data_IF_584290344311
#
_entry.id   IF_584290344311
#
_cell.length_a   1.000
_cell.length_b   1.000
_cell.length_c   1.000
_cell.angle_alpha   90.00
_cell.angle_beta   90.00
_cell.angle_gamma   90.00
#
_symmetry.space_group_name_H-M   'P 1'
#
loop_
_entity.id
_entity.type
_entity.pdbx_description
1 polymer ?
#
# COMPACT_ATOMS: atom_id res chain seq x y z
N UNK A 1 33.77 26.76 -13.57
CA UNK A 1 32.79 27.00 -13.45
C UNK A 1 31.88 25.54 -14.15
N UNK A 2 31.77 24.38 -13.57
CA UNK A 2 31.21 23.66 -13.55
C UNK A 2 29.61 23.38 -13.29
N UNK A 3 28.87 23.01 -14.76
CA UNK A 3 27.25 23.28 -14.31
C UNK A 3 27.49 21.79 -13.79
N UNK A 4 27.08 21.89 -12.99
CA UNK A 4 26.28 19.89 -12.13
C UNK A 4 25.21 20.28 -12.41
N UNK A 5 23.68 20.70 -13.72
CA UNK A 5 23.08 19.97 -14.39
C UNK A 5 22.72 18.30 -13.31
N UNK A 6 22.14 18.27 -12.29
CA UNK A 6 21.57 17.58 -11.65
C UNK A 6 20.71 16.38 -12.72
N UNK A 7 21.47 15.40 -13.32
CA UNK A 7 20.65 14.27 -14.35
C UNK A 7 19.71 13.32 -13.21
N UNK A 8 18.45 14.17 -13.90
CA UNK A 8 17.12 13.56 -13.00
C UNK A 8 17.04 12.72 -13.93
N UNK A 9 17.06 11.39 -13.28
CA UNK A 9 16.93 9.95 -14.54
C UNK A 9 16.45 10.33 -14.54
N UNK A 10 15.57 9.76 -15.92
CA UNK A 10 14.56 9.81 -16.63
C UNK A 10 13.65 8.53 -16.46
N UNK A 11 13.46 8.12 -15.06
CA UNK A 11 12.55 7.38 -14.15
C UNK A 11 10.99 7.25 -14.97
N UNK A 12 10.94 5.91 -15.91
CA UNK A 12 9.95 5.53 -15.92
C UNK A 12 8.49 6.02 -15.39
N UNK A 13 7.33 6.11 -15.89
CA UNK A 13 6.17 6.14 -15.07
C UNK A 13 6.01 5.43 -14.24
N UNK A 14 4.98 5.31 -12.92
CA UNK A 14 4.78 3.94 -12.03
C UNK A 14 3.81 2.98 -13.27
N UNK A 15 3.68 1.79 -13.17
CA UNK A 15 2.81 1.14 -14.06
C UNK A 15 1.16 1.16 -13.82
N UNK A 16 0.08 1.22 -14.39
CA UNK A 16 -1.52 1.34 -13.71
C UNK A 16 -2.16 -0.08 -13.68
N UNK A 17 -1.35 -1.33 -14.51
CA UNK A 17 -1.85 -2.45 -14.16
C UNK A 17 -0.59 -3.48 -13.96
N UNK A 18 -0.90 -4.74 -13.82
CA UNK A 18 0.23 -6.13 -14.03
C UNK A 18 0.26 -6.57 -14.78
N UNK A 19 -0.02 -6.33 -15.86
CA UNK A 19 0.30 -6.66 -17.23
C UNK A 19 1.25 -5.20 -18.00
N UNK A 20 0.88 -4.08 -17.67
CA UNK A 20 1.73 -3.07 -17.86
C UNK A 20 3.46 -3.19 -17.35
N UNK A 21 3.11 -3.65 -15.80
CA UNK A 21 4.21 -3.81 -15.32
C UNK A 21 5.45 -5.08 -15.80
N UNK A 22 4.58 -6.00 -16.06
CA UNK A 22 5.41 -7.00 -16.77
C UNK A 22 5.59 -6.60 -18.17
N UNK A 23 5.64 -5.67 -18.85
CA UNK A 23 6.29 -4.93 -20.12
C UNK A 23 7.29 -4.00 -20.11
N UNK A 24 7.57 -3.69 -19.02
CA UNK A 24 8.85 -3.04 -18.09
C UNK A 24 9.78 -3.57 -17.87
N UNK A 25 11.31 -2.55 -18.54
CA UNK A 25 12.67 -2.77 -18.35
C UNK A 25 12.56 -3.60 -16.69
N UNK A 26 11.77 -3.12 -15.93
CA UNK A 26 12.06 -3.53 -14.51
C UNK A 26 10.60 -4.60 -13.91
N UNK A 27 10.70 -5.24 -14.89
CA UNK A 27 9.68 -6.36 -14.87
C UNK A 27 9.66 -7.20 -13.95
N UNK A 28 10.98 -7.42 -13.70
CA UNK A 28 11.42 -8.42 -12.50
C UNK A 28 11.69 -7.99 -10.66
N UNK A 29 11.92 -6.73 -11.15
CA UNK A 29 11.56 -5.67 -9.47
C UNK A 29 10.28 -5.61 -9.48
N UNK A 30 9.57 -5.41 -9.81
CA UNK A 30 7.89 -5.44 -10.15
C UNK A 30 6.88 -6.67 -9.53
N UNK A 31 7.55 -7.82 -10.37
CA UNK A 31 7.47 -9.34 -9.70
C UNK A 31 7.78 -9.51 -8.04
N UNK A 32 8.81 -8.90 -8.09
CA UNK A 32 9.46 -9.53 -6.56
C UNK A 32 8.35 -8.57 -5.58
N UNK A 33 8.12 -7.36 -6.16
CA UNK A 33 7.04 -6.10 -4.73
C UNK A 33 5.73 -6.76 -4.99
N UNK A 34 5.18 -7.61 -5.60
CA UNK A 34 4.26 -8.08 -5.78
C UNK A 34 4.02 -10.01 -5.11
N UNK A 35 5.09 -10.30 -5.44
CA UNK A 35 5.87 -11.42 -4.35
C UNK A 35 5.64 -11.14 -2.90
N UNK A 36 6.21 -10.44 -2.48
CA UNK A 36 6.60 -9.64 -1.24
C UNK A 36 5.44 -8.92 -0.44
N UNK A 37 4.60 -8.94 -1.16
CA UNK A 37 2.55 -8.44 -0.64
C UNK A 37 2.38 -9.41 -0.44
N UNK A 38 2.29 -10.47 -1.85
CA UNK A 38 1.64 -11.43 -1.66
C UNK A 38 1.81 -12.55 -0.09
N UNK A 39 3.66 -12.87 0.14
CA UNK A 39 3.83 -13.15 1.03
C UNK A 39 3.44 -12.52 2.71
N UNK A 40 3.25 -11.38 2.49
CA UNK A 40 2.95 -10.95 3.91
C UNK A 40 1.43 -11.29 3.80
N UNK A 41 0.05 -11.43 2.94
CA UNK A 41 -0.66 -11.77 3.42
C UNK A 41 -0.97 -13.40 3.84
N UNK A 42 -0.12 -13.90 3.15
CA UNK A 42 0.19 -15.61 3.81
C UNK A 42 0.35 -15.74 4.50
N UNK A 43 1.76 -15.16 5.29
CA UNK A 43 2.24 -15.15 6.30
C UNK A 43 1.19 -14.80 7.62
N UNK A 44 0.31 -13.47 7.32
CA UNK A 44 -0.52 -13.41 8.35
C UNK A 44 -1.75 -13.77 8.42
N UNK A 45 -2.22 -14.72 7.20
CA UNK A 45 -3.44 -15.58 7.48
C UNK A 45 -4.55 -14.47 7.20
N UNK A 46 -4.75 -13.83 5.71
CA UNK A 46 -5.37 -12.52 5.60
C UNK A 46 -6.78 -13.25 4.95
N UNK A 47 -6.53 -14.07 4.42
CA UNK A 47 -7.63 -14.74 3.38
C UNK A 47 -7.20 -16.30 3.05
N UNK A 48 -8.40 -17.14 2.83
CA UNK A 48 -8.77 -18.35 2.82
C UNK A 48 -8.84 -18.42 1.37
N UNK A 49 -8.46 -19.57 0.57
CA UNK A 49 -9.10 -19.97 -0.32
C UNK A 49 -10.04 -20.64 -0.64
N UNK A 50 -10.94 -20.12 -0.99
CA UNK A 50 -12.13 -20.92 -1.65
C UNK A 50 -13.03 -20.81 -2.67
N UNK A 51 -13.34 -21.92 -2.95
CA UNK A 51 -14.87 -21.65 -4.37
C UNK A 51 -15.66 -20.91 -3.66
N UNK A 52 -16.08 -20.24 -5.07
CA UNK A 52 -16.89 -18.75 -4.83
C UNK A 52 -18.33 -19.34 -4.44
N UNK A 53 -19.20 -18.92 -2.99
CA UNK A 53 -20.39 -19.30 -3.11
C UNK A 53 -21.99 -19.05 -4.03
N UNK A 54 -22.54 -19.68 -3.82
CA UNK A 54 -23.51 -18.78 -4.62
C UNK A 54 -24.59 -18.05 -4.09
N UNK A 55 -24.80 -16.44 -5.10
CA UNK A 55 -25.19 -15.34 -4.57
C UNK A 55 -24.62 -14.46 -4.04
N UNK A 56 -22.95 -14.72 -3.56
CA UNK A 56 -22.07 -13.94 -2.83
C UNK A 56 -21.69 -12.63 -4.04
N UNK A 57 -21.68 -11.40 -3.71
CA UNK A 57 -20.49 -10.28 -3.93
C UNK A 57 -19.41 -10.85 -3.83
N UNK A 58 -18.69 -10.48 -5.61
CA UNK A 58 -17.08 -10.95 -5.06
C UNK A 58 -16.78 -9.29 -5.43
N UNK A 59 -15.41 -8.46 -4.38
CA UNK A 59 -14.78 -7.56 -4.93
C UNK A 59 -13.66 -8.10 -6.03
N UNK A 60 -13.57 -7.01 -6.43
CA UNK A 60 -12.14 -6.98 -7.32
C UNK A 60 -11.46 -6.37 -6.87
N UNK A 61 -10.25 -6.74 -6.94
CA UNK A 61 -9.14 -5.90 -6.33
C UNK A 61 -7.86 -5.56 -7.88
N UNK A 62 -6.88 -4.59 -7.41
CA UNK A 62 -6.52 -3.61 -8.21
C UNK A 62 -4.68 -4.01 -7.56
N UNK A 63 -3.96 -4.25 -8.10
CA UNK A 63 -2.20 -3.31 -8.26
C UNK A 63 -2.22 -1.94 -7.77
N UNK A 64 -1.42 -1.49 -7.32
CA UNK A 64 -0.99 0.04 -7.40
C UNK A 64 0.10 -0.21 -7.12
N UNK A 65 0.80 0.26 -8.25
CA UNK A 65 2.86 0.04 -8.04
C UNK A 65 3.36 1.63 -7.63
N UNK A 66 4.10 1.64 -6.89
CA UNK A 66 4.93 2.32 -6.70
C UNK A 66 6.57 2.74 -6.64
N UNK A 67 7.39 3.22 -7.74
CA UNK A 67 8.44 3.70 -7.15
C UNK A 67 9.01 4.27 -6.40
N UNK A 68 9.93 4.09 -5.26
CA UNK A 68 10.33 4.99 -4.35
C UNK A 68 11.43 5.21 -4.40
N UNK A 69 12.40 6.33 -4.65
CA UNK A 69 13.29 7.29 -4.60
C UNK A 69 14.14 7.54 -3.43
N UNK A 70 15.25 7.03 -3.63
CA UNK A 70 16.37 7.89 -2.56
C UNK A 70 16.01 9.55 -1.96
N UNK A 71 17.03 9.90 -1.47
CA UNK A 71 17.07 11.40 -1.59
C UNK A 71 17.68 12.18 -2.79
N UNK A 72 18.42 11.40 -3.72
CA UNK A 72 19.48 11.90 -4.68
C UNK A 72 18.64 11.63 -6.28
N UNK A 73 17.12 11.04 -5.66
CA UNK A 73 16.58 11.16 -6.70
C UNK A 73 16.57 9.81 -7.57
N UNK A 74 16.90 8.51 -7.23
CA UNK A 74 17.79 7.03 -8.13
C UNK A 74 16.50 6.84 -6.84
N UNK A 75 15.96 5.12 -7.95
CA UNK A 75 15.47 4.28 -7.59
C UNK A 75 15.50 3.69 -6.43
N UNK A 76 15.32 4.09 -5.34
CA UNK A 76 15.59 2.80 -4.49
C UNK A 76 14.72 1.62 -4.07
N UNK A 77 13.52 1.33 -4.41
CA UNK A 77 13.07 0.11 -4.18
C UNK A 77 11.73 -0.19 -5.03
N UNK A 78 11.35 -0.76 -5.39
CA UNK A 78 9.97 -1.11 -6.10
C UNK A 78 8.85 -1.43 -5.37
N UNK A 79 7.66 -1.21 -5.33
CA UNK A 79 6.69 -1.19 -4.09
C UNK A 79 5.03 -1.08 -5.01
N UNK A 80 5.04 -2.97 -4.67
CA UNK A 80 3.28 -3.03 -5.26
C UNK A 80 2.48 -2.70 -3.96
N UNK A 81 1.36 -2.62 -4.04
CA UNK A 81 -0.05 -2.90 -2.97
C UNK A 81 -1.34 -3.88 -3.63
N UNK A 82 -1.67 -4.36 -2.85
CA UNK A 82 -3.05 -5.34 -3.53
C UNK A 82 -3.94 -4.04 -2.76
N UNK A 83 -4.63 -3.46 -3.46
CA UNK A 83 -5.66 -3.19 -2.81
C UNK A 83 -7.73 -3.33 -3.55
N UNK A 84 -7.98 -3.40 -2.67
CA UNK A 84 -9.90 -3.77 -3.04
C UNK A 84 -10.80 -2.82 -3.82
N UNK A 85 -10.78 -3.25 -4.67
CA UNK A 85 -12.00 -1.83 -5.40
C UNK A 85 -13.38 -1.15 -4.92
N UNK A 86 -12.91 -0.62 -3.74
CA UNK A 86 -14.08 -0.56 -2.27
C UNK A 86 -15.77 0.57 -3.41
N UNK A 87 -15.28 0.85 -4.71
CA UNK A 87 -16.53 1.68 -5.09
C UNK A 87 -17.74 0.70 -5.72
N UNK A 88 -17.87 -0.27 -5.17
CA UNK A 88 -19.23 -1.34 -5.17
C UNK A 88 -19.76 -1.51 -3.78
N UNK A 89 -18.77 -1.27 -2.86
CA UNK A 89 -19.18 -1.76 -1.39
C UNK A 89 -20.23 -0.61 -1.15
N UNK A 90 -20.95 -1.08 -0.65
CA UNK A 90 -22.47 0.03 -0.08
C UNK A 90 -22.56 -0.02 1.76
N UNK A 91 -22.27 0.93 2.17
CA UNK A 91 -22.20 1.43 3.42
C UNK A 91 -23.23 0.84 4.10
N UNK A 92 -23.64 -0.01 5.38
CA UNK A 92 -25.04 -0.94 6.09
C UNK A 92 -24.85 -2.07 5.29
N UNK A 93 -24.27 -2.81 4.13
CA UNK A 93 -24.62 -3.99 3.99
C UNK A 93 -23.13 -4.37 3.24
N UNK A 94 -22.37 -3.95 3.17
CA UNK A 94 -20.54 -4.51 2.79
C UNK A 94 -20.09 -3.90 3.73
N UNK A 95 -19.96 -3.15 4.63
CA UNK A 95 -19.38 -2.53 5.58
C UNK A 95 -20.08 -1.83 7.11
N UNK A 96 -19.85 -1.52 8.04
CA UNK A 96 -20.59 -0.56 9.26
C UNK A 96 -19.57 0.74 9.51
N UNK A 97 -18.32 0.75 9.53
CA UNK A 97 -18.16 1.54 10.11
C UNK A 97 -16.08 1.57 9.18
N UNK A 98 -16.05 2.94 8.37
CA UNK A 98 -14.17 2.80 8.02
C UNK A 98 -13.80 3.94 8.77
N UNK A 99 -13.96 3.74 9.64
CA UNK A 99 -12.96 5.10 10.37
C UNK A 99 -11.32 5.22 10.24
N UNK A 100 -10.44 5.48 9.71
CA UNK A 100 -9.45 5.42 9.74
C UNK A 100 -8.74 6.85 10.66
N UNK A 101 -8.01 7.37 11.47
CA UNK A 101 -7.84 8.71 11.99
C UNK A 101 -6.73 8.94 11.09
N UNK A 102 -6.50 9.43 10.42
CA UNK A 102 -5.11 10.02 10.02
C UNK A 102 -5.12 11.41 10.73
N UNK A 103 -4.12 11.72 11.16
CA UNK A 103 -3.46 12.42 12.38
C UNK A 103 -3.20 13.54 11.20
N UNK A 104 -3.51 15.27 11.08
CA UNK A 104 -3.24 15.74 10.56
C UNK A 104 -1.81 16.58 10.43
N UNK A 105 -1.11 17.04 9.72
CA UNK A 105 0.65 17.17 9.88
C UNK A 105 0.47 18.64 10.74
N UNK A 106 -0.04 19.37 10.69
CA UNK A 106 -0.34 20.27 11.70
C UNK A 106 -0.59 19.93 13.52
N UNK A 107 -1.01 18.80 14.19
CA UNK A 107 -1.15 18.48 14.76
C UNK A 107 0.20 17.42 14.92
N UNK A 108 0.81 17.23 14.34
CA UNK A 108 2.01 16.02 14.48
C UNK A 108 2.80 17.31 14.78
N UNK A 109 3.34 18.69 14.10
CA UNK A 109 4.08 19.45 14.14
C UNK A 109 3.95 20.40 15.95
N UNK A 110 2.81 20.42 15.58
CA UNK A 110 1.85 21.17 17.43
C UNK A 110 2.50 20.08 18.49
N UNK A 111 2.70 18.83 18.14
CA UNK A 111 3.09 18.08 19.05
C UNK A 111 4.15 17.68 19.89
N UNK A 112 5.12 18.02 18.46
CA UNK A 112 6.70 17.59 18.28
C UNK A 112 7.02 19.53 18.96
N UNK A 113 6.39 20.45 18.53
CA UNK A 113 7.03 21.21 18.99
C UNK A 113 6.46 21.92 20.50
N UNK A 114 5.49 20.98 21.13
CA UNK A 114 5.06 21.07 22.63
C UNK A 114 6.13 19.98 22.92
N UNK A 115 6.97 18.96 22.62
CA UNK A 115 7.71 18.19 23.86
C UNK A 115 9.47 19.12 23.67
N UNK A 116 9.30 19.21 22.56
CA UNK A 116 10.73 20.10 22.47
C UNK A 116 10.90 21.01 23.50
N UNK A 117 9.88 22.27 23.58
CA UNK A 117 9.93 23.03 24.50
C UNK A 117 9.88 22.38 26.55
N UNK A 118 9.54 21.54 26.25
CA UNK A 118 9.31 20.75 27.47
C UNK A 118 10.46 19.46 27.48
N UNK A 119 11.28 19.47 27.43
CA UNK A 119 12.48 18.50 26.98
C UNK A 119 12.08 16.74 26.88
N UNK A 120 10.24 16.71 26.49
CA UNK A 120 10.65 15.08 26.42
C UNK A 120 11.23 14.61 25.51
N UNK A 121 11.14 13.25 25.47
CA UNK A 121 11.70 12.37 24.83
C UNK A 121 10.77 12.08 23.72
N UNK A 122 11.11 11.82 22.09
CA UNK A 122 10.15 11.41 21.03
C UNK A 122 10.47 9.75 20.84
N UNK A 123 9.49 8.83 20.83
CA UNK A 123 9.80 7.71 20.00
C UNK A 123 9.21 7.90 18.69
N UNK A 124 9.60 7.47 17.56
CA UNK A 124 8.68 6.95 16.81
C UNK A 124 8.70 5.50 16.53
N UNK A 125 7.51 4.91 16.34
CA UNK A 125 7.14 3.49 15.84
C UNK A 125 6.60 3.26 14.77
N UNK A 126 6.61 2.85 13.53
CA UNK A 126 6.25 2.71 12.61
C UNK A 126 5.33 1.19 12.34
N UNK A 127 4.64 0.59 12.57
CA UNK A 127 4.02 -0.45 12.34
C UNK A 127 3.47 -1.28 10.97
N UNK A 128 4.62 -2.56 10.76
CA UNK A 128 3.94 -3.07 9.37
C UNK A 128 2.13 -3.34 9.50
N UNK A 129 2.35 -3.39 8.55
CA UNK A 129 0.54 -3.92 7.90
C UNK A 129 -0.51 -3.95 9.43
N UNK A 130 -0.63 -2.55 9.85
CA UNK A 130 -1.57 -2.26 11.20
C UNK A 130 -2.85 -2.45 11.26
N UNK A 131 -3.10 -2.14 10.01
CA UNK A 131 -4.39 -2.52 9.00
C UNK A 131 -5.15 -4.11 8.92
N UNK A 132 -3.82 -5.24 8.76
CA UNK A 132 -4.18 -6.05 8.69
C UNK A 132 -4.05 -6.87 9.77
N UNK A 133 -3.64 -6.65 10.87
CA UNK A 133 -3.70 -6.78 12.03
C UNK A 133 -5.21 -7.26 13.40
N UNK A 134 -6.42 -6.95 12.62
CA UNK A 134 -7.74 -6.86 13.21
C UNK A 134 -8.86 -7.27 12.52
N UNK A 135 -9.45 -8.65 13.29
CA UNK A 135 -9.89 -9.34 13.13
C UNK A 135 -11.36 -8.43 11.97
N UNK A 136 -11.70 -8.76 10.54
CA UNK A 136 -13.23 -9.05 10.26
C UNK A 136 -14.17 -9.33 10.74
N UNK A 137 -15.27 -8.84 10.82
CA UNK A 137 -16.00 -9.61 11.10
C UNK A 137 -17.33 -9.76 10.45
N UNK A 138 -16.97 -9.46 9.06
CA UNK A 138 -17.78 -9.65 8.03
C UNK A 138 -16.87 -10.87 7.26
N UNK A 139 -17.69 -11.22 6.28
CA UNK A 139 -17.15 -12.39 5.36
C UNK A 139 -16.84 -11.87 3.71
N UNK A 140 -15.86 -11.31 3.22
CA UNK A 140 -15.81 -10.57 2.34
C UNK A 140 -14.89 -11.55 0.98
N UNK A 141 -15.70 -11.56 0.05
CA UNK A 141 -14.88 -12.71 -0.97
C UNK A 141 -14.53 -11.84 -1.96
N UNK A 142 -12.98 -11.53 -1.95
CA UNK A 142 -12.02 -10.77 -3.15
C UNK A 142 -11.82 -12.36 -4.47
N UNK A 143 -11.68 -11.29 -5.34
CA UNK A 143 -11.56 -12.27 -6.74
C UNK A 143 -9.64 -11.89 -6.58
N UNK A 144 -9.39 -13.17 -6.98
CA UNK A 144 -7.45 -13.60 -6.98
C UNK A 144 -7.27 -12.94 -8.13
N UNK A 145 -6.11 -11.66 -7.64
CA UNK A 145 -5.48 -10.76 -8.67
C UNK A 145 -4.84 -11.58 -9.58
N UNK A 146 -4.80 -11.04 -10.98
CA UNK A 146 -3.59 -11.66 -11.84
C UNK A 146 -2.39 -11.34 -11.40
N UNK A 147 -1.48 -12.56 -11.55
CA UNK A 147 -0.06 -12.33 -11.38
C UNK A 147 0.39 -13.21 -10.54
#
# INVERSE_FOLDING_TARGET
MGDESAKVANIDPDPLTYTEAMSYPDRAQWKAACTEEMEQFICQNIFDMVSKPEGCKVVNCKWVFKTKLDPDGQVEYYKARLVAKGFSQVEGIDFNETYSPVVGHSTVQTLLAFACTNGWHIYQIDAKSVFLNKDLKEEIYIKIPLG
#
